data_IF_384495680849
#
_entry.id   IF_384495680849
#
_cell.length_a   1.000
_cell.length_b   1.000
_cell.length_c   1.000
_cell.angle_alpha   90.00
_cell.angle_beta   90.00
_cell.angle_gamma   90.00
#
_symmetry.space_group_name_H-M   'P 1'
#
loop_
_entity.id
_entity.type
_entity.pdbx_description
1 polymer ?
#
# COMPACT_ATOMS: atom_id res chain seq x y z
N UNK A 1 2.02 -8.90 2.15
CA UNK A 1 1.49 -7.77 3.64
C UNK A 1 0.38 -7.09 4.16
N UNK A 2 -0.54 -6.87 2.95
CA UNK A 2 -1.61 -6.53 3.67
C UNK A 2 -2.38 -7.81 3.98
N UNK A 3 -2.88 -8.71 2.63
CA UNK A 3 -3.91 -10.02 2.77
C UNK A 3 -3.45 -10.30 3.77
N UNK A 4 -2.37 -11.16 4.17
CA UNK A 4 -1.85 -11.51 5.49
C UNK A 4 -2.14 -11.00 6.76
N UNK A 5 -2.20 -9.19 6.94
CA UNK A 5 -2.73 -8.71 7.98
C UNK A 5 -4.19 -9.12 8.31
N UNK A 6 -4.91 -8.82 7.16
CA UNK A 6 -6.51 -9.76 7.75
C UNK A 6 -6.60 -11.27 7.51
N UNK A 7 -5.75 -12.01 7.91
CA UNK A 7 -5.52 -13.21 8.11
C UNK A 7 -5.96 -14.00 6.39
N UNK A 8 -5.58 -13.17 5.27
CA UNK A 8 -5.56 -14.07 3.79
C UNK A 8 -3.83 -14.55 3.65
N UNK A 9 -3.57 -15.49 3.46
CA UNK A 9 -2.37 -16.75 3.28
C UNK A 9 -2.54 -16.36 1.70
N UNK A 10 -1.82 -15.61 0.45
CA UNK A 10 -1.32 -16.26 -0.67
C UNK A 10 -0.72 -16.50 -0.72
N UNK A 11 -0.27 -17.55 -1.72
CA UNK A 11 1.24 -17.93 -2.76
C UNK A 11 1.58 -16.61 -3.12
N UNK A 12 2.80 -15.92 -3.40
CA UNK A 12 3.62 -14.95 -3.59
C UNK A 12 3.62 -15.23 -5.11
N UNK A 13 3.84 -16.17 -5.71
CA UNK A 13 3.94 -16.26 -7.45
C UNK A 13 2.95 -15.72 -7.89
N UNK A 14 1.40 -16.09 -7.14
CA UNK A 14 -0.13 -16.31 -7.23
C UNK A 14 -0.48 -14.18 -7.40
N UNK A 15 0.35 -13.88 -6.17
CA UNK A 15 0.36 -12.02 -5.81
C UNK A 15 0.56 -11.60 -7.16
N UNK A 16 2.15 -12.20 -7.50
CA UNK A 16 2.33 -11.43 -8.54
C UNK A 16 1.41 -11.38 -9.70
N UNK A 17 1.18 -12.70 -10.22
CA UNK A 17 0.63 -12.41 -11.51
C UNK A 17 -0.39 -11.63 -11.86
N UNK A 18 -1.24 -11.79 -10.63
CA UNK A 18 -2.53 -11.25 -10.48
C UNK A 18 -2.39 -9.61 -10.56
N UNK A 19 -1.11 -9.28 -9.82
CA UNK A 19 -0.68 -7.99 -10.01
C UNK A 19 0.22 -6.97 -10.73
N UNK A 20 0.72 -7.96 -11.94
CA UNK A 20 1.07 -7.82 -13.51
C UNK A 20 0.87 -7.94 -14.44
N UNK A 21 -0.82 -7.92 -14.31
CA UNK A 21 -1.33 -8.04 -15.53
C UNK A 21 -0.97 -7.45 -16.87
N UNK A 22 -0.34 -6.09 -16.55
CA UNK A 22 -0.17 -5.57 -17.72
C UNK A 22 1.13 -5.15 -18.46
N UNK A 23 2.13 -5.87 -18.19
CA UNK A 23 3.49 -6.19 -18.72
C UNK A 23 5.10 -5.06 -18.44
N UNK A 24 4.44 -3.67 -17.99
CA UNK A 24 5.16 -2.51 -17.66
C UNK A 24 5.21 -2.58 -16.22
N UNK A 25 5.43 -3.58 -15.66
CA UNK A 25 5.45 -3.75 -14.26
C UNK A 25 4.30 -3.46 -13.54
N UNK A 26 4.36 -2.68 -11.76
CA UNK A 26 3.58 -2.77 -11.03
C UNK A 26 2.45 -1.67 -11.28
N UNK A 27 1.11 -1.74 -12.09
CA UNK A 27 0.38 -0.11 -11.47
C UNK A 27 -0.22 0.01 -10.75
N UNK A 28 -1.15 1.17 -10.27
CA UNK A 28 -2.15 1.41 -9.02
C UNK A 28 -2.76 1.04 -9.42
N UNK A 29 -3.52 0.35 -10.77
CA UNK A 29 -4.59 -0.26 -11.33
C UNK A 29 -4.29 -1.60 -11.13
N UNK A 30 -3.27 -2.03 -11.26
CA UNK A 30 -2.86 -3.41 -11.73
C UNK A 30 -3.12 -4.16 -9.91
N UNK A 31 -2.33 -3.08 -8.94
CA UNK A 31 -2.45 -3.70 -7.80
C UNK A 31 -3.67 -3.50 -7.11
N UNK A 32 -4.89 -2.88 -7.39
CA UNK A 32 -6.33 -2.40 -7.28
C UNK A 32 -6.85 -3.55 -7.68
N UNK A 33 -7.26 -3.76 -8.90
CA UNK A 33 -7.62 -5.47 -9.60
C UNK A 33 -7.27 -6.57 -8.77
N UNK A 34 -5.74 -6.34 -8.21
CA UNK A 34 -5.22 -7.40 -7.64
C UNK A 34 -5.94 -7.89 -6.08
N UNK A 35 -6.24 -6.49 -5.26
CA UNK A 35 -7.04 -6.24 -4.30
C UNK A 35 -8.20 -7.14 -4.20
N UNK A 36 -9.03 -6.76 -5.62
CA UNK A 36 -10.74 -7.42 -5.66
C UNK A 36 -10.13 -8.76 -5.88
N UNK A 37 -9.37 -9.33 -6.84
CA UNK A 37 -9.44 -10.75 -6.84
C UNK A 37 -8.82 -11.17 -5.72
N UNK A 38 -8.41 -10.82 -4.71
CA UNK A 38 -8.11 -11.43 -3.46
C UNK A 38 -9.38 -11.32 -2.15
N UNK A 39 -10.92 -10.60 -2.52
CA UNK A 39 -11.99 -10.38 -2.45
C UNK A 39 -11.88 -9.10 -0.56
N UNK A 40 -10.90 -8.13 -0.85
CA UNK A 40 -10.41 -7.06 -0.74
C UNK A 40 -11.01 -5.64 -1.14
N UNK A 41 -11.82 -4.97 -0.82
CA UNK A 41 -12.15 -3.90 -1.44
C UNK A 41 -11.04 -3.19 -1.56
N UNK A 42 -10.65 -2.15 -2.69
CA UNK A 42 -9.94 -0.72 -2.63
C UNK A 42 -10.21 0.38 -2.87
N UNK A 43 -9.91 1.45 -2.52
CA UNK A 43 -9.69 2.82 -2.82
C UNK A 43 -8.97 3.88 -3.11
N UNK A 44 -8.73 4.07 -4.43
CA UNK A 44 -7.40 5.11 -4.53
C UNK A 44 -7.57 6.19 -4.28
N UNK A 45 -7.19 7.20 -3.54
CA UNK A 45 -7.47 8.47 -3.10
C UNK A 45 -5.72 9.50 -3.14
N UNK A 46 -6.02 10.52 -3.51
CA UNK A 46 -5.14 10.98 -3.69
C UNK A 46 -5.05 12.81 -2.24
N UNK A 47 -4.70 12.01 -1.44
CA UNK A 47 -4.94 13.20 -0.30
C UNK A 47 -3.32 13.60 0.51
N UNK A 48 -3.18 14.37 1.38
CA UNK A 48 -2.12 14.85 2.33
C UNK A 48 -1.76 13.63 3.24
N UNK A 49 -0.71 14.31 3.67
CA UNK A 49 -0.31 13.48 4.97
C UNK A 49 -0.95 13.83 6.52
N UNK A 50 -1.91 14.94 6.75
CA UNK A 50 -2.68 14.87 7.43
C UNK A 50 -3.93 14.16 7.51
N UNK A 51 -4.73 13.73 6.47
CA UNK A 51 -5.56 13.09 6.22
C UNK A 51 -5.21 11.69 6.04
N UNK A 52 -4.17 10.92 5.59
CA UNK A 52 -3.48 9.98 5.80
C UNK A 52 -3.83 9.47 7.38
N UNK A 53 -3.12 10.09 8.06
CA UNK A 53 -2.68 10.31 9.83
C UNK A 53 -3.94 10.07 10.80
N UNK A 54 -5.24 10.79 10.11
CA UNK A 54 -6.54 11.02 11.06
C UNK A 54 -7.22 10.56 10.50
N UNK A 55 -7.67 9.85 8.92
CA UNK A 55 -9.29 9.80 8.42
C UNK A 55 -8.79 8.15 7.63
N UNK A 56 -7.56 7.97 7.21
CA UNK A 56 -7.51 6.72 6.24
C UNK A 56 -7.27 5.71 7.63
N UNK A 57 -7.71 4.43 6.97
CA UNK A 57 -7.80 2.93 7.45
C UNK A 57 -6.24 2.64 7.56
N UNK A 58 -5.89 1.94 8.52
CA UNK A 58 -4.45 1.42 8.36
C UNK A 58 -4.68 -0.69 8.21
N UNK A 59 -3.89 -0.92 7.82
CA UNK A 59 -2.73 -1.03 6.94
C UNK A 59 -3.10 -0.19 5.66
N UNK A 60 -2.32 0.10 5.09
CA UNK A 60 -2.51 1.05 3.17
C UNK A 60 -1.31 1.05 2.78
N UNK A 61 -1.47 1.05 1.32
CA UNK A 61 -0.61 0.78 0.65
C UNK A 61 -0.42 2.69 -0.28
N UNK A 62 1.13 2.71 0.24
CA UNK A 62 1.06 4.25 -0.27
C UNK A 62 2.19 4.15 -1.54
N UNK A 63 2.22 5.49 -2.83
CA UNK A 63 3.21 5.57 -3.31
C UNK A 63 4.25 6.66 -2.99
N UNK A 64 5.48 6.36 -3.20
CA UNK A 64 6.55 6.87 -2.88
C UNK A 64 7.61 7.89 -3.86
N UNK A 65 7.23 9.12 -3.87
CA UNK A 65 8.52 9.48 -4.78
C UNK A 65 8.20 9.22 -6.37
N UNK A 66 6.58 8.88 -6.64
CA UNK A 66 6.29 8.37 -7.94
C UNK A 66 7.12 6.79 -8.55
N UNK A 67 7.63 6.05 -7.77
CA UNK A 67 8.55 5.40 -8.08
C UNK A 67 8.33 4.00 -7.37
N UNK A 68 8.16 4.02 -5.69
CA UNK A 68 7.78 2.96 -5.23
C UNK A 68 6.64 2.94 -4.41
N UNK A 69 6.40 1.86 -4.37
CA UNK A 69 5.08 0.98 -3.33
C UNK A 69 5.53 0.43 -1.98
N UNK A 70 4.87 1.51 -0.61
CA UNK A 70 5.26 0.99 0.23
C UNK A 70 4.10 0.27 1.09
N UNK A 71 3.56 -0.35 2.10
CA UNK A 71 2.57 -0.51 2.78
C UNK A 71 3.03 0.62 4.08
N UNK A 72 2.02 1.21 4.43
CA UNK A 72 1.60 1.72 5.73
C UNK A 72 1.16 1.12 6.76
N UNK A 73 1.29 1.04 7.79
CA UNK A 73 1.07 0.37 8.93
C UNK A 73 0.35 0.78 10.33
N UNK A 74 1.41 1.98 10.48
CA UNK A 74 0.57 3.36 11.17
C UNK A 74 0.77 4.65 10.78
N UNK A 75 0.16 5.42 10.96
CA UNK A 75 0.56 7.05 10.78
C UNK A 75 0.22 8.08 11.88
N UNK A 76 0.65 9.11 12.57
CA UNK A 76 0.63 9.77 13.45
C UNK A 76 1.32 11.26 12.73
N UNK A 77 0.86 11.97 13.27
CA UNK A 77 1.60 13.75 13.24
C UNK A 77 2.72 13.71 13.22
N UNK A 78 3.94 12.52 14.72
CA UNK A 78 5.25 12.68 14.50
C UNK A 78 6.02 11.61 13.94
N UNK A 79 4.81 10.30 14.09
CA UNK A 79 6.10 9.29 13.24
C UNK A 79 4.78 8.64 12.11
N UNK A 80 5.55 7.96 11.09
CA UNK A 80 5.03 7.07 10.21
C UNK A 80 5.84 5.75 10.95
N UNK A 81 4.97 4.02 10.47
CA UNK A 81 5.71 3.19 10.40
C UNK A 81 5.43 2.63 8.82
N UNK A 82 6.23 2.31 8.15
CA UNK A 82 6.39 1.70 6.73
C UNK A 82 6.92 0.76 6.78
N UNK A 83 6.62 -0.65 5.81
CA UNK A 83 6.84 -1.64 5.78
C UNK A 83 6.87 -1.32 4.20
N UNK A 84 8.56 -1.16 3.80
CA UNK A 84 8.81 -1.45 2.49
C UNK A 84 9.41 -2.67 2.39
N UNK A 85 8.94 -3.57 0.97
CA UNK A 85 9.30 -4.79 0.16
C UNK A 85 10.75 -4.86 0.13
N UNK A 86 11.39 -4.10 0.14
CA UNK A 86 13.29 -3.80 -0.06
C UNK A 86 13.67 -3.70 1.52
N UNK A 87 13.23 -3.12 1.88
CA UNK A 87 13.99 -2.81 3.39
C UNK A 87 13.15 -3.17 4.84
N UNK A 88 12.39 -3.88 5.00
CA UNK A 88 11.40 -4.48 5.59
C UNK A 88 10.49 -3.19 6.31
N UNK A 89 10.46 -3.52 7.49
CA UNK A 89 9.34 -2.34 8.46
C UNK A 89 10.58 -1.42 9.19
N UNK A 90 9.92 -0.48 9.33
CA UNK A 90 11.08 0.65 10.08
C UNK A 90 10.07 1.71 10.40
N UNK A 91 10.40 2.74 11.56
CA UNK A 91 9.82 3.91 11.76
C UNK A 91 10.33 4.79 11.05
N UNK A 92 9.82 6.06 10.20
CA UNK A 92 10.55 6.94 9.15
C UNK A 92 9.54 8.21 9.91
N UNK A 93 10.38 9.41 9.81
CA UNK A 93 9.90 11.10 10.15
C UNK A 93 8.93 10.69 8.61
N UNK A 94 8.25 11.62 9.17
CA UNK A 94 7.12 12.42 8.05
C UNK A 94 7.57 12.18 6.39
N UNK A 95 7.01 10.73 6.38
CA UNK A 95 7.58 10.77 5.10
C UNK A 95 7.11 11.75 3.60
N UNK A 96 8.06 12.05 2.86
CA UNK A 96 7.31 12.76 1.43
C UNK A 96 6.63 11.55 0.74
N UNK A 97 4.80 11.26 1.39
CA UNK A 97 4.00 10.30 0.49
C UNK A 97 3.55 11.31 -0.61
N UNK A 98 4.04 10.99 -2.05
CA UNK A 98 2.98 11.73 -2.97
C UNK A 98 2.23 10.61 -3.00
N UNK A 99 1.08 10.97 -2.78
CA UNK A 99 -0.40 11.37 -3.30
C UNK A 99 -0.68 10.27 -4.22
N UNK A 100 -1.35 8.78 -3.61
CA UNK A 100 -1.63 7.96 -3.96
C UNK A 100 -1.54 6.76 -2.72
N UNK A 101 -2.97 6.80 -1.96
CA UNK A 101 -3.06 5.46 -1.09
C UNK A 101 -4.32 4.67 -1.61
N UNK A 102 -3.80 3.82 -1.55
CA UNK A 102 -4.90 2.60 -1.74
C UNK A 102 -5.15 2.08 -0.52
N UNK A 103 -6.52 2.51 -0.02
CA UNK A 103 -7.04 1.89 1.38
C UNK A 103 -7.60 0.59 1.20
N UNK A 104 -7.59 -0.44 1.79
CA UNK A 104 -7.53 -1.79 1.57
C UNK A 104 -8.31 -2.52 2.90
#
# INVERSE_FOLDING_TARGET
MISKYYGKNYEIGYLRDISLQSGDGTTLEGIADAVEKIGLSTLALVIDYNTLSEQIPLPCIAHWRQRHYVVIYEATPEKVIVADPAFGLYPSDKPHIDTGVLNT
#
